data_IF_986068745472
#
_entry.id   IF_986068745472
#
_cell.length_a   1.000
_cell.length_b   1.000
_cell.length_c   1.000
_cell.angle_alpha   90.00
_cell.angle_beta   90.00
_cell.angle_gamma   90.00
#
_symmetry.space_group_name_H-M   'P 1'
#
loop_
_entity.id
_entity.type
_entity.pdbx_description
1 polymer ?
#
# COMPACT_ATOMS: atom_id res chain seq x y z
N UNK A 1 1.79 -62.70 -2.35
CA UNK A 1 1.21 -62.47 -3.77
C UNK A 1 1.17 -60.64 -3.80
N UNK A 2 1.72 -60.42 -5.03
CA UNK A 2 1.78 -59.22 -5.69
C UNK A 2 0.26 -58.83 -6.74
N UNK A 3 -0.43 -57.95 -6.37
CA UNK A 3 -0.73 -57.32 -7.58
C UNK A 3 -0.51 -55.49 -7.25
N UNK A 4 0.64 -55.39 -7.89
CA UNK A 4 0.45 -53.43 -8.56
C UNK A 4 -0.93 -53.69 -9.62
N UNK A 5 -1.21 -51.83 -9.80
CA UNK A 5 -0.88 -51.28 -11.36
C UNK A 5 -2.06 -49.97 -11.16
N UNK A 6 -1.23 -48.69 -11.02
CA UNK A 6 -1.24 -47.80 -11.99
C UNK A 6 -2.66 -46.85 -11.51
N UNK A 7 -1.45 -45.66 -11.03
CA UNK A 7 -2.59 -44.22 -10.66
C UNK A 7 -3.30 -43.52 -11.92
N UNK A 8 -4.10 -43.15 -12.15
CA UNK A 8 -3.74 -41.71 -12.91
C UNK A 8 -4.40 -40.42 -11.87
N UNK A 9 -3.04 -39.62 -12.25
CA UNK A 9 -2.54 -38.56 -11.69
C UNK A 9 -4.27 -37.46 -12.52
N UNK A 10 -4.47 -36.99 -12.01
CA UNK A 10 -5.38 -35.71 -12.29
C UNK A 10 -5.19 -34.51 -12.54
N UNK A 11 -4.95 -34.20 -13.55
CA UNK A 11 -4.25 -32.89 -14.00
C UNK A 11 -5.81 -31.86 -13.84
N UNK A 12 -4.75 -30.86 -12.30
CA UNK A 12 -5.35 -29.82 -11.51
C UNK A 12 -5.01 -28.95 -12.01
N UNK A 13 -4.49 -28.60 -13.41
CA UNK A 13 -4.51 -27.15 -13.89
C UNK A 13 -5.73 -26.26 -13.49
N UNK A 14 -6.71 -26.28 -12.76
CA UNK A 14 -7.36 -25.76 -12.60
C UNK A 14 -7.46 -24.35 -12.51
N UNK A 15 -7.94 -23.53 -13.06
CA UNK A 15 -7.56 -21.67 -12.86
C UNK A 15 -7.97 -21.22 -11.85
N UNK A 16 -7.49 -20.87 -10.68
CA UNK A 16 -7.13 -20.22 -9.35
C UNK A 16 -8.01 -19.08 -9.78
N UNK A 17 -7.99 -17.78 -10.84
CA UNK A 17 -8.88 -17.00 -10.80
C UNK A 17 -10.42 -17.56 -10.89
N UNK A 18 -10.35 -18.47 -11.62
CA UNK A 18 -11.84 -18.91 -11.62
C UNK A 18 -12.23 -19.24 -9.90
N UNK A 19 -11.76 -19.82 -9.14
CA UNK A 19 -12.05 -20.37 -7.90
C UNK A 19 -12.43 -19.21 -6.84
N UNK A 20 -11.52 -18.24 -6.93
CA UNK A 20 -11.92 -16.64 -6.03
C UNK A 20 -13.56 -15.96 -6.78
N UNK A 21 -13.37 -16.21 -8.09
CA UNK A 21 -14.76 -15.89 -8.77
C UNK A 21 -16.10 -16.33 -8.08
N UNK A 22 -16.04 -17.74 -7.93
CA UNK A 22 -17.19 -18.34 -7.79
C UNK A 22 -17.80 -18.35 -6.27
N UNK A 23 -16.55 -18.05 -5.79
CA UNK A 23 -16.99 -17.99 -4.16
C UNK A 23 -17.41 -16.19 -4.12
N UNK A 24 -17.00 -15.36 -4.49
CA UNK A 24 -18.10 -14.05 -4.53
C UNK A 24 -19.31 -14.32 -5.49
N UNK A 25 -19.65 -15.05 -6.22
CA UNK A 25 -21.13 -15.41 -7.36
C UNK A 25 -21.89 -16.01 -6.02
N UNK A 26 -21.17 -17.18 -5.37
CA UNK A 26 -21.84 -18.12 -4.95
C UNK A 26 -22.50 -18.01 -3.49
N UNK A 27 -21.58 -16.46 -2.78
CA UNK A 27 -21.74 -16.31 -1.38
C UNK A 27 -21.61 -14.75 -0.97
N UNK A 28 -22.78 -13.51 -1.81
CA UNK A 28 -22.11 -12.22 -1.66
C UNK A 28 -22.25 -12.06 -0.15
N UNK A 29 -22.76 -12.32 0.72
CA UNK A 29 -22.42 -12.18 2.34
C UNK A 29 -21.56 -12.25 2.41
N UNK A 30 -21.17 -13.41 2.50
CA UNK A 30 -20.43 -13.90 2.98
C UNK A 30 -18.97 -13.49 2.70
N UNK A 31 -18.71 -12.89 1.42
CA UNK A 31 -17.64 -12.32 0.82
C UNK A 31 -17.17 -11.03 1.19
N UNK A 32 -18.27 -10.23 1.20
CA UNK A 32 -18.52 -8.72 1.64
C UNK A 32 -18.50 -8.74 3.51
N UNK A 33 -18.71 -9.45 4.02
CA UNK A 33 -17.87 -10.21 5.42
C UNK A 33 -16.77 -9.89 5.63
N UNK A 34 -16.02 -10.76 4.71
CA UNK A 34 -14.99 -11.11 4.69
C UNK A 34 -13.79 -9.48 3.92
N UNK A 35 -14.73 -8.80 3.26
CA UNK A 35 -13.73 -7.25 2.77
C UNK A 35 -13.78 -6.68 3.92
N UNK A 36 -15.18 -5.96 4.53
CA UNK A 36 -15.51 -5.38 5.62
C UNK A 36 -14.92 -5.95 7.14
N UNK A 37 -14.09 -7.03 7.67
CA UNK A 37 -13.89 -7.31 8.37
C UNK A 37 -12.55 -6.18 9.09
N UNK A 38 -12.87 -4.98 9.97
CA UNK A 38 -12.28 -3.94 10.24
C UNK A 38 -11.17 -4.01 10.46
N UNK A 39 -10.53 -5.05 11.03
CA UNK A 39 -9.01 -5.36 11.02
C UNK A 39 -8.88 -6.57 10.52
N UNK A 40 -8.54 -6.70 9.10
CA UNK A 40 -8.47 -7.35 8.53
C UNK A 40 -8.07 -7.41 7.33
N UNK A 41 -6.98 -7.34 6.61
CA UNK A 41 -6.53 -7.20 5.35
C UNK A 41 -7.11 -8.55 4.68
N UNK A 42 -7.59 -8.79 3.06
CA UNK A 42 -7.21 -9.81 2.56
C UNK A 42 -6.74 -9.80 0.99
N UNK A 43 -5.69 -11.06 1.01
CA UNK A 43 -5.04 -11.19 0.09
C UNK A 43 -5.53 -11.10 -1.49
N UNK A 44 -5.26 -10.23 -2.12
CA UNK A 44 -6.07 -10.31 -3.49
C UNK A 44 -4.70 -10.76 -4.60
N UNK A 45 -3.71 -10.41 -4.22
CA UNK A 45 -2.78 -10.76 -5.49
C UNK A 45 -1.61 -11.68 -4.64
N UNK A 46 -0.89 -12.56 -5.18
CA UNK A 46 0.28 -13.00 -4.87
C UNK A 46 1.38 -13.66 -6.11
N UNK A 47 2.67 -13.34 -5.72
CA UNK A 47 3.77 -13.14 -6.81
C UNK A 47 3.46 -12.19 -7.92
N UNK A 48 3.17 -11.39 -7.79
CA UNK A 48 2.70 -10.08 -9.11
C UNK A 48 1.35 -10.75 -9.87
N UNK A 49 0.58 -11.84 -9.44
CA UNK A 49 0.15 -12.79 -10.81
C UNK A 49 0.32 -13.77 -11.65
N UNK A 50 1.66 -14.31 -11.35
CA UNK A 50 2.77 -15.19 -12.03
C UNK A 50 2.93 -16.21 -10.87
N UNK A 51 1.22 -16.82 -10.24
CA UNK A 51 1.45 -17.70 -9.39
C UNK A 51 2.06 -19.49 -9.79
N UNK A 52 2.62 -19.81 -9.66
CA UNK A 52 3.38 -20.89 -9.97
C UNK A 52 2.77 -22.63 -9.85
N UNK A 53 2.44 -23.42 -10.41
CA UNK A 53 1.62 -24.50 -10.32
C UNK A 53 1.73 -25.08 -8.72
N UNK A 54 2.66 -25.64 -8.26
CA UNK A 54 2.97 -25.61 -6.67
C UNK A 54 2.92 -24.60 -6.21
N UNK A 55 2.81 -23.17 -6.69
CA UNK A 55 1.99 -22.50 -5.50
C UNK A 55 2.98 -21.55 -4.45
N UNK A 56 2.80 -20.35 -4.40
CA UNK A 56 3.50 -19.70 -3.38
C UNK A 56 3.88 -20.23 -1.81
N UNK A 57 5.02 -20.15 -1.69
CA UNK A 57 5.89 -21.05 -0.28
C UNK A 57 5.80 -19.67 0.64
N UNK A 58 5.57 -18.71 0.95
CA UNK A 58 5.93 -17.98 2.03
C UNK A 58 5.24 -16.31 2.14
N UNK A 59 4.99 -15.40 3.13
CA UNK A 59 4.10 -14.42 3.21
C UNK A 59 4.89 -13.12 2.05
N UNK A 60 6.43 -13.59 1.84
CA UNK A 60 6.98 -12.63 1.13
C UNK A 60 6.52 -12.72 -0.41
N UNK A 61 5.39 -13.50 -1.00
CA UNK A 61 5.22 -13.95 -1.93
C UNK A 61 3.72 -12.89 -2.31
N UNK A 62 3.44 -12.45 -1.07
CA UNK A 62 2.17 -11.55 -0.71
C UNK A 62 2.21 -9.98 -1.41
N UNK A 63 1.60 -9.75 -2.90
CA UNK A 63 2.23 -8.46 -4.08
C UNK A 63 1.08 -7.61 -3.78
N UNK A 64 -0.48 -8.01 -3.12
CA UNK A 64 -1.49 -7.45 -3.48
C UNK A 64 -2.25 -7.75 -2.25
N UNK A 65 -3.02 -6.66 -1.30
CA UNK A 65 -4.05 -6.62 -0.70
C UNK A 65 -5.54 -5.80 -0.82
N UNK A 66 -6.25 -6.19 -0.27
CA UNK A 66 -6.82 -5.05 -0.03
C UNK A 66 -6.98 -4.43 1.16
N UNK A 67 -6.23 -3.65 1.69
CA UNK A 67 -6.14 -3.17 3.21
C UNK A 67 -7.48 -3.17 3.89
N UNK A 68 -7.31 -3.50 5.33
CA UNK A 68 -8.10 -3.31 6.16
C UNK A 68 -9.32 -1.70 6.39
N UNK A 69 -10.45 -1.95 6.71
CA UNK A 69 -10.90 -0.47 6.88
C UNK A 69 -10.77 0.00 7.97
N UNK A 70 -10.07 -0.36 8.89
CA UNK A 70 -9.70 0.57 10.34
C UNK A 70 -8.36 1.16 9.38
N UNK A 71 -7.32 0.47 8.28
CA UNK A 71 -6.26 1.48 8.43
C UNK A 71 -6.61 2.35 7.06
N UNK A 72 -7.18 2.02 6.28
CA UNK A 72 -7.36 3.22 5.04
C UNK A 72 -8.28 4.31 5.85
N UNK A 73 -9.23 4.30 7.21
CA UNK A 73 -9.73 5.32 7.48
C UNK A 73 -8.72 5.91 8.49
N UNK A 74 -7.74 5.45 9.15
CA UNK A 74 -6.55 5.89 10.35
C UNK A 74 -5.90 6.71 8.92
N UNK A 75 -5.56 6.04 7.62
CA UNK A 75 -4.71 6.78 6.48
C UNK A 75 -5.68 8.27 6.41
N UNK A 76 -6.22 7.96 5.97
CA UNK A 76 -7.32 9.21 5.53
C UNK A 76 -7.40 10.07 6.43
N UNK A 77 -7.66 9.76 7.68
CA UNK A 77 -7.53 10.74 8.69
C UNK A 77 -6.26 11.49 9.01
N UNK A 78 -4.70 10.98 9.22
CA UNK A 78 -3.71 11.77 9.00
C UNK A 78 -3.76 12.62 7.97
N UNK A 79 -4.17 11.90 6.41
CA UNK A 79 -4.03 12.41 5.22
C UNK A 79 -4.82 13.71 5.46
N UNK A 80 -5.89 13.51 6.13
CA UNK A 80 -6.77 15.27 5.86
C UNK A 80 -7.35 16.21 4.68
N UNK A 81 -7.70 14.84 3.80
CA UNK A 81 -8.22 15.86 2.25
C UNK A 81 -8.90 16.45 2.31
N UNK A 82 -8.67 17.74 1.88
CA UNK A 82 -9.68 18.98 1.57
C UNK A 82 -10.05 19.04 0.58
N UNK A 83 -11.49 19.06 0.18
CA UNK A 83 -12.29 19.90 -1.12
C UNK A 83 -11.13 20.79 -1.98
N UNK A 84 -10.80 20.48 -2.64
CA UNK A 84 -10.47 21.03 -3.99
C UNK A 84 -8.89 20.89 -4.04
N UNK A 85 -8.53 20.12 -3.32
CA UNK A 85 -6.84 19.54 -3.06
C UNK A 85 -6.83 18.89 -3.99
N UNK A 86 -5.49 18.53 -4.61
CA UNK A 86 -4.55 17.76 -6.03
C UNK A 86 -4.16 16.77 -5.05
N UNK A 87 -4.49 15.25 -5.23
CA UNK A 87 -3.94 14.31 -4.41
C UNK A 87 -3.40 13.22 -5.29
N UNK A 88 -2.46 12.56 -5.25
CA UNK A 88 -1.32 11.87 -5.68
C UNK A 88 -1.30 10.17 -4.94
N UNK A 89 -2.43 9.27 -5.12
CA UNK A 89 -2.58 7.91 -4.55
C UNK A 89 -1.64 6.92 -5.40
N UNK A 90 -0.70 6.62 -4.39
CA UNK A 90 0.16 5.27 -4.88
C UNK A 90 0.02 4.01 -4.67
N UNK A 91 -0.21 3.23 -5.80
CA UNK A 91 -1.14 1.86 -5.58
C UNK A 91 -2.70 1.67 -5.29
N UNK A 92 -3.18 2.12 -6.86
CA UNK A 92 -4.26 2.00 -6.92
C UNK A 92 -5.24 0.55 -6.55
N UNK A 93 -4.46 -0.61 -6.28
CA UNK A 93 -5.01 -2.02 -6.41
C UNK A 93 -5.92 -2.17 -6.51
N UNK A 94 -7.04 -2.76 -6.12
CA UNK A 94 -9.02 -2.59 -5.74
C UNK A 94 -9.61 -1.73 -6.05
N UNK A 95 -8.64 -0.66 -6.21
CA UNK A 95 -9.84 0.76 -6.53
C UNK A 95 -10.55 1.20 -5.17
N UNK A 96 -9.99 0.76 -3.93
CA UNK A 96 -11.20 1.12 -2.73
C UNK A 96 -11.17 2.05 -2.19
N UNK A 97 -9.72 2.80 -2.34
CA UNK A 97 -9.40 3.99 -1.80
C UNK A 97 -9.47 4.98 -2.09
N UNK A 98 -9.46 5.09 -3.69
CA UNK A 98 -9.47 6.00 -4.52
C UNK A 98 -11.06 6.75 -4.69
N UNK A 99 -12.11 6.35 -4.23
CA UNK A 99 -13.13 6.97 -4.58
C UNK A 99 -13.44 7.54 -3.49
N UNK A 100 -13.01 7.36 -2.56
CA UNK A 100 -12.95 8.05 -1.20
C UNK A 100 -12.44 9.18 -0.85
N UNK A 101 -10.87 9.58 -2.02
CA UNK A 101 -10.55 10.30 -2.11
C UNK A 101 -11.40 11.45 -3.21
N UNK A 102 -12.00 10.53 -3.93
CA UNK A 102 -12.58 11.14 -5.31
C UNK A 102 -14.00 12.25 -4.78
N UNK A 103 -14.21 11.41 -3.57
CA UNK A 103 -15.77 11.90 -2.71
C UNK A 103 -15.21 13.14 -2.07
N UNK A 104 -13.96 13.10 -1.18
CA UNK A 104 -13.93 14.18 -0.60
C UNK A 104 -13.11 15.51 -1.50
N UNK A 105 -12.75 15.22 -2.20
CA UNK A 105 -11.44 16.36 -3.07
C UNK A 105 -12.34 16.87 -4.15
N UNK A 106 -13.10 15.96 -4.54
CA UNK A 106 -13.33 15.92 -5.88
C UNK A 106 -12.96 15.06 -7.21
N UNK A 107 -13.43 13.96 -7.66
CA UNK A 107 -12.95 13.17 -8.57
C UNK A 107 -11.65 13.36 -9.66
N UNK A 108 -11.46 15.00 -10.16
CA UNK A 108 -11.04 15.01 -11.40
C UNK A 108 -9.62 15.48 -10.34
N UNK A 109 -9.68 16.09 -8.98
CA UNK A 109 -8.71 16.21 -8.32
C UNK A 109 -7.70 14.64 -7.61
N UNK A 110 -8.08 13.84 -7.77
CA UNK A 110 -7.50 12.56 -7.61
C UNK A 110 -6.96 12.20 -8.99
N UNK A 111 -5.58 11.53 -9.09
CA UNK A 111 -4.48 10.74 -9.90
C UNK A 111 -4.41 9.76 -8.74
N UNK A 112 -4.42 8.37 -9.24
CA UNK A 112 -3.96 6.97 -8.24
C UNK A 112 -2.90 6.40 -9.58
N UNK A 113 -2.09 5.86 -9.06
CA UNK A 113 -0.94 5.52 -9.89
C UNK A 113 -0.71 3.73 -9.50
N UNK A 114 -0.73 2.96 -10.25
CA UNK A 114 -0.83 1.04 -9.96
C UNK A 114 0.03 0.50 -11.30
N UNK A 115 1.17 0.02 -11.09
CA UNK A 115 2.51 -0.67 -11.97
C UNK A 115 1.75 -1.88 -12.10
N UNK A 116 0.67 -2.84 -11.38
CA UNK A 116 0.30 -3.94 -12.26
C UNK A 116 -0.98 -3.21 -12.93
N UNK A 117 -0.36 -3.77 -14.65
CA UNK A 117 -1.74 -3.75 -15.93
C UNK A 117 -3.11 -4.28 -15.32
N UNK A 118 -2.87 -5.52 -14.97
CA UNK A 118 -3.91 -6.19 -14.32
C UNK A 118 -4.85 -5.77 -13.03
N UNK A 119 -4.25 -5.35 -12.55
CA UNK A 119 -4.86 -4.53 -11.44
C UNK A 119 -5.78 -3.21 -11.84
N UNK A 120 -4.77 -2.49 -12.19
CA UNK A 120 -5.34 -1.31 -13.30
C UNK A 120 -6.32 -1.24 -13.61
N UNK A 121 -6.89 -2.26 -14.90
CA UNK A 121 -7.58 -2.19 -15.95
C UNK A 121 -8.84 -2.69 -15.00
N UNK A 122 -8.56 -3.54 -13.72
CA UNK A 122 -10.04 -4.16 -12.73
C UNK A 122 -10.03 -3.04 -11.72
N UNK A 123 -9.17 -2.40 -11.83
CA UNK A 123 -9.62 -1.10 -10.74
C UNK A 123 -10.59 0.38 -11.75
N UNK A 124 -10.38 0.16 -12.84
CA UNK A 124 -10.65 0.93 -13.88
C UNK A 124 -12.13 0.31 -14.24
N UNK A 125 -12.78 -0.76 -13.98
CA UNK A 125 -13.44 -1.45 -14.43
C UNK A 125 -14.68 -1.36 -12.98
N UNK A 126 -13.51 -1.31 -11.95
CA UNK A 126 -14.40 -1.54 -11.11
C UNK A 126 -14.86 0.33 -10.83
N UNK A 127 -14.15 1.00 -10.71
CA UNK A 127 -14.19 2.97 -10.52
C UNK A 127 -15.31 3.08 -11.78
N UNK A 128 -16.07 2.46 -12.74
CA UNK A 128 -16.92 2.62 -14.02
C UNK A 128 -18.26 2.95 -13.73
N UNK A 129 -18.42 4.63 -13.21
CA UNK A 129 -19.63 4.98 -12.87
C UNK A 129 -19.74 6.20 -13.87
N UNK A 130 -21.33 6.39 -14.40
CA UNK A 130 -21.76 7.60 -15.00
C UNK A 130 -21.18 8.83 -14.50
N UNK A 131 -20.75 9.62 -14.78
CA UNK A 131 -19.78 11.22 -14.19
C UNK A 131 -18.45 11.18 -14.32
N UNK A 132 -18.17 12.33 -13.41
CA UNK A 132 -16.49 12.84 -13.03
C UNK A 132 -16.03 11.60 -12.83
N UNK A 133 -14.42 10.95 -12.96
CA UNK A 133 -13.81 10.75 -12.54
C UNK A 133 -12.67 10.61 -12.32
N UNK A 134 -11.91 10.27 -11.25
CA UNK A 134 -10.54 10.23 -10.94
C UNK A 134 -9.00 9.68 -12.21
N UNK A 135 -8.58 10.77 -12.11
CA UNK A 135 -7.23 10.30 -13.18
C UNK A 135 -6.02 8.64 -13.10
N UNK A 136 -6.62 7.69 -13.70
CA UNK A 136 -5.86 6.43 -13.39
C UNK A 136 -4.79 6.31 -14.43
N UNK A 137 -3.38 5.47 -13.58
CA UNK A 137 -2.43 5.70 -14.12
C UNK A 137 -1.40 4.56 -13.99
N UNK A 138 -1.30 3.75 -15.08
CA UNK A 138 -0.20 2.54 -15.14
C UNK A 138 0.72 3.16 -15.26
N UNK A 139 1.48 3.03 -14.30
CA UNK A 139 3.07 3.56 -14.30
C UNK A 139 3.88 3.25 -13.03
N UNK A 140 5.42 3.21 -12.84
CA UNK A 140 6.21 2.84 -11.29
C UNK A 140 5.65 4.29 -10.26
N UNK A 141 4.93 3.66 -9.67
CA UNK A 141 4.85 4.59 -8.59
C UNK A 141 5.48 5.55 -7.61
N UNK A 142 6.91 4.56 -7.77
CA UNK A 142 8.23 5.34 -6.94
C UNK A 142 8.33 6.72 -7.79
N UNK A 143 7.80 6.65 -9.25
CA UNK A 143 8.78 8.13 -10.11
C UNK A 143 7.68 8.88 -10.00
N UNK A 144 6.40 9.19 -8.89
CA UNK A 144 5.51 9.75 -9.31
C UNK A 144 4.39 9.57 -10.06
N UNK A 145 3.67 11.01 -10.35
CA UNK A 145 3.35 11.19 -11.75
C UNK A 145 3.53 12.90 -12.34
N UNK A 146 4.39 13.10 -12.74
CA UNK A 146 4.94 14.61 -13.27
C UNK A 146 3.95 15.39 -13.75
N UNK A 147 3.10 14.69 -14.83
CA UNK A 147 1.96 15.35 -15.26
C UNK A 147 0.97 16.03 -14.66
N UNK A 148 1.05 15.37 -13.74
CA UNK A 148 -0.24 15.87 -13.01
C UNK A 148 0.02 16.50 -11.05
N UNK A 149 1.34 16.87 -11.54
CA UNK A 149 2.00 17.93 -10.26
C UNK A 149 1.46 19.20 -10.62
N UNK A 150 2.05 20.40 -9.74
CA UNK A 150 2.29 19.76 -8.18
C UNK A 150 0.72 19.50 -7.20
N UNK A 151 1.14 18.57 -6.42
CA UNK A 151 0.23 17.72 -5.89
C UNK A 151 -0.16 18.58 -4.40
N UNK A 152 -1.31 18.64 -3.76
CA UNK A 152 -0.92 19.57 -2.29
C UNK A 152 -0.64 17.88 -1.23
N UNK A 153 -1.51 16.84 -1.55
CA UNK A 153 -1.04 16.10 -0.85
C UNK A 153 -0.96 14.46 -1.14
N UNK A 154 0.05 13.54 -1.11
CA UNK A 154 0.67 12.58 -1.71
C UNK A 154 -0.17 11.08 -0.36
N UNK A 155 -0.57 10.06 -0.66
CA UNK A 155 -0.43 9.01 0.08
C UNK A 155 -0.14 7.79 -0.95
N UNK A 156 0.49 6.99 -0.24
CA UNK A 156 0.68 5.79 -0.49
C UNK A 156 0.31 4.54 0.34
N UNK A 157 -0.23 4.17 -0.26
CA UNK A 157 -0.75 2.35 -0.05
C UNK A 157 -0.09 1.17 -0.24
N UNK A 158 1.59 1.71 -0.76
CA UNK A 158 2.21 0.45 -0.73
C UNK A 158 3.46 0.96 0.10
N UNK A 159 3.75 0.38 1.15
CA UNK A 159 5.21 0.63 1.58
C UNK A 159 6.68 0.49 0.89
N UNK A 160 7.41 1.75 1.52
CA UNK A 160 8.98 2.00 1.16
C UNK A 160 9.89 1.81 1.99
N UNK A 161 10.93 1.73 2.01
CA UNK A 161 12.22 1.60 3.00
C UNK A 161 12.96 2.59 2.73
N UNK A 162 12.68 3.61 1.61
CA UNK A 162 13.13 5.06 1.55
C UNK A 162 12.02 5.63 0.80
N UNK A 163 11.84 7.23 1.00
CA UNK A 163 10.82 7.64 0.61
C UNK A 163 11.46 8.03 -0.82
N UNK A 164 10.31 8.00 -2.01
CA UNK A 164 11.87 8.18 -2.96
C UNK A 164 11.44 10.24 -3.27
N UNK A 165 12.51 10.59 -3.57
CA UNK A 165 12.77 11.90 -4.14
C UNK A 165 11.76 12.61 -5.28
N UNK A 166 11.34 11.77 -5.87
CA UNK A 166 10.34 12.20 -7.27
C UNK A 166 9.10 12.54 -5.83
N UNK A 167 8.42 11.68 -4.86
CA UNK A 167 7.83 12.60 -4.24
C UNK A 167 7.80 13.58 -4.06
N UNK A 168 8.72 13.85 -3.60
CA UNK A 168 9.06 15.33 -2.61
C UNK A 168 8.97 16.47 -3.92
N UNK A 169 9.25 16.02 -4.86
CA UNK A 169 9.71 17.03 -5.81
C UNK A 169 8.28 17.29 -6.50
N UNK A 170 7.30 16.62 -6.55
CA UNK A 170 5.99 16.69 -7.05
C UNK A 170 4.87 17.15 -6.26
N UNK A 171 5.13 17.32 -4.64
CA UNK A 171 4.77 17.70 -4.03
C UNK A 171 4.89 19.38 -3.51
N UNK A 172 3.54 20.20 -3.59
CA UNK A 172 4.01 21.94 -3.23
C UNK A 172 4.91 22.03 -1.95
N UNK A 173 5.28 23.38 -2.00
CA UNK A 173 5.91 23.52 -0.41
C UNK A 173 4.60 23.63 0.65
N UNK A 174 4.71 23.30 1.64
CA UNK A 174 3.98 22.81 2.28
C UNK A 174 2.70 21.52 2.31
N UNK A 175 2.99 21.08 1.54
CA UNK A 175 2.34 19.81 1.14
C UNK A 175 2.56 18.89 1.90
N UNK A 176 1.65 17.02 1.87
CA UNK A 176 2.05 16.48 2.86
C UNK A 176 2.17 15.50 1.70
N UNK A 177 2.99 14.55 2.65
CA UNK A 177 3.30 13.12 2.15
C UNK A 177 3.23 11.89 3.09
N UNK A 178 2.05 11.17 3.30
CA UNK A 178 1.74 10.17 4.06
C UNK A 178 1.82 8.79 3.37
N UNK A 179 2.85 7.72 3.81
CA UNK A 179 3.70 6.74 3.61
C UNK A 179 3.91 5.92 4.73
N UNK A 180 4.06 4.84 4.57
CA UNK A 180 4.14 3.59 5.02
C UNK A 180 5.69 3.39 4.87
N UNK A 181 6.36 3.64 5.77
CA UNK A 181 7.95 3.30 6.35
C UNK A 181 8.46 2.50 6.75
N UNK A 182 9.46 1.29 6.09
CA UNK A 182 10.32 0.61 6.83
C UNK A 182 11.22 0.31 8.25
N UNK A 183 10.86 0.12 9.20
CA UNK A 183 11.20 0.30 10.05
C UNK A 183 11.47 -1.18 10.73
N UNK A 184 12.68 -0.78 11.80
CA UNK A 184 13.34 -1.93 12.93
C UNK A 184 12.19 -2.62 13.67
N UNK A 185 10.91 -1.62 13.62
CA UNK A 185 10.30 -2.50 15.06
C UNK A 185 9.20 -3.35 14.41
N UNK A 186 9.76 -4.42 13.70
CA UNK A 186 8.74 -5.52 12.83
C UNK A 186 7.31 -4.77 12.48
N UNK A 187 7.05 -3.86 12.18
CA UNK A 187 6.09 -3.14 11.36
C UNK A 187 6.97 -1.84 10.59
N UNK A 188 5.89 -1.47 10.05
CA UNK A 188 5.66 -0.24 9.17
C UNK A 188 5.92 0.82 10.14
N UNK A 189 6.41 2.32 10.14
CA UNK A 189 5.87 3.29 10.68
C UNK A 189 5.29 4.41 9.90
N UNK A 190 4.03 4.85 9.98
CA UNK A 190 3.22 5.34 9.49
C UNK A 190 4.05 6.83 8.97
N UNK A 191 4.41 7.61 8.06
CA UNK A 191 5.23 8.95 8.22
C UNK A 191 4.65 9.45 7.84
N UNK A 192 4.11 10.53 8.40
CA UNK A 192 3.37 11.94 7.99
C UNK A 192 4.59 13.24 7.79
N UNK A 193 4.86 13.49 6.65
CA UNK A 193 5.83 14.58 6.20
C UNK A 193 5.37 15.79 5.54
N UNK A 194 6.09 16.45 5.64
CA UNK A 194 5.84 17.98 4.72
C UNK A 194 6.83 18.42 4.05
N UNK A 195 6.40 18.48 2.77
CA UNK A 195 7.93 18.78 2.04
C UNK A 195 7.97 20.43 2.31
N UNK A 196 9.14 20.69 2.10
CA UNK A 196 9.68 22.20 2.48
C UNK A 196 9.74 23.29 1.20
N UNK A 197 9.68 22.70 0.16
CA UNK A 197 9.42 23.13 -0.94
C UNK A 197 11.34 23.25 -1.74
N UNK A 198 12.10 23.07 -1.25
CA UNK A 198 13.51 23.50 -1.66
C UNK A 198 14.17 21.52 -1.38
N UNK A 199 13.46 20.95 -2.05
CA UNK A 199 13.74 19.13 -2.14
C UNK A 199 13.80 18.50 -1.26
N UNK A 200 13.84 18.71 0.13
CA UNK A 200 13.34 18.40 1.27
C UNK A 200 11.72 18.13 2.30
N UNK A 201 11.67 17.08 3.28
CA UNK A 201 10.43 16.80 3.95
C UNK A 201 10.66 16.48 5.08
N UNK A 202 10.14 16.91 5.93
CA UNK A 202 10.21 16.63 7.18
C UNK A 202 9.43 16.48 8.22
N UNK A 203 8.86 15.40 9.29
CA UNK A 203 7.91 14.65 9.94
C UNK A 203 8.02 13.95 10.92
N UNK A 204 6.80 13.47 11.57
CA UNK A 204 6.61 12.58 12.01
C UNK A 204 5.85 11.25 11.80
N UNK A 205 6.33 10.01 12.73
CA UNK A 205 5.31 8.32 12.73
C UNK A 205 4.78 9.31 13.58
N UNK A 206 2.88 8.26 12.93
CA UNK A 206 1.68 9.12 12.84
C UNK A 206 0.84 7.42 13.85
N UNK A 207 1.25 6.33 13.85
CA UNK A 207 1.19 5.08 13.81
C UNK A 207 2.03 3.92 13.10
N UNK A 208 1.75 2.98 13.30
CA UNK A 208 2.25 1.83 13.02
C UNK A 208 1.11 0.98 11.91
N UNK A 209 1.80 0.28 11.24
CA UNK A 209 1.22 -0.13 10.04
C UNK A 209 1.52 -1.46 9.30
N UNK A 210 1.11 -2.14 8.33
CA UNK A 210 1.82 -3.12 8.00
C UNK A 210 1.69 -3.08 6.36
N UNK A 211 2.38 -2.65 5.28
CA UNK A 211 2.07 -3.10 4.21
C UNK A 211 3.38 -3.69 3.11
N UNK A 212 2.89 -4.03 2.31
CA UNK A 212 3.58 -4.93 0.53
C UNK A 212 4.34 -3.42 0.27
N UNK A 213 5.65 -4.16 -0.04
CA UNK A 213 7.07 -3.06 -0.46
C UNK A 213 6.21 -2.87 -1.53
N UNK A 214 6.63 -1.51 -2.26
CA UNK A 214 6.71 -0.92 -3.69
C UNK A 214 7.61 -1.93 -4.42
N UNK A 215 6.98 -2.52 -5.78
CA UNK A 215 8.19 -3.23 -6.44
C UNK A 215 9.60 -3.17 -6.40
N UNK A 216 9.95 -1.79 -6.81
CA UNK A 216 11.66 -1.35 -6.37
C UNK A 216 12.25 -1.25 -5.17
N UNK A 217 11.60 -1.43 -4.00
CA UNK A 217 12.02 -1.66 -2.83
C UNK A 217 11.91 -2.98 -1.43
N UNK A 218 11.72 -4.28 -2.88
CA UNK A 218 11.53 -4.95 -1.95
C UNK A 218 12.71 -5.91 -1.64
N UNK A 219 14.09 -5.52 -1.86
CA UNK A 219 15.02 -6.09 -1.70
C UNK A 219 15.25 -5.74 -0.28
N UNK A 220 15.66 -6.51 1.22
CA UNK A 220 15.95 -6.06 2.25
C UNK A 220 17.61 -4.47 1.88
N UNK A 221 17.31 -3.90 2.82
CA UNK A 221 18.23 -3.31 2.77
C UNK A 221 18.73 -2.32 4.52
N UNK A 222 19.91 -2.90 5.16
CA UNK A 222 19.99 -2.53 6.17
C UNK A 222 19.54 -1.32 6.67
N UNK A 223 19.02 -1.21 7.67
CA UNK A 223 18.34 -0.31 8.82
C UNK A 223 19.08 1.21 8.46
N UNK A 224 20.85 0.53 9.25
CA UNK A 224 21.86 1.49 9.26
C UNK A 224 21.86 2.67 7.79
N UNK A 225 21.79 1.96 6.67
CA UNK A 225 21.57 2.31 5.48
C UNK A 225 20.46 3.06 5.05
N UNK A 226 19.45 3.06 5.75
CA UNK A 226 17.90 4.12 5.77
C UNK A 226 18.12 4.65 6.25
N UNK A 227 19.27 5.07 7.51
CA UNK A 227 19.14 6.62 8.46
C UNK A 227 18.62 6.02 9.19
N UNK A 228 18.34 4.70 9.63
CA UNK A 228 17.74 4.64 11.08
C UNK A 228 19.04 4.84 12.33
N UNK A 229 18.56 5.32 13.26
CA UNK A 229 19.47 5.00 14.23
C UNK A 229 20.10 3.87 14.93
N UNK A 230 21.01 3.35 15.06
CA UNK A 230 21.67 1.84 15.40
C UNK A 230 20.91 1.73 16.98
N UNK A 231 21.02 0.38 16.92
CA UNK A 231 20.62 0.02 18.80
C UNK A 231 21.48 0.38 19.77
N UNK A 232 22.81 0.45 19.57
CA UNK A 232 23.80 1.27 20.67
C UNK A 232 23.91 3.07 20.44
N UNK A 233 22.75 3.72 19.61
CA UNK A 233 22.77 5.08 19.86
C UNK A 233 20.97 5.49 20.27
N UNK A 234 20.46 4.48 21.08
CA UNK A 234 19.15 4.45 21.89
C UNK A 234 19.42 4.20 23.21
N UNK A 235 19.05 5.34 23.79
CA UNK A 235 19.58 5.75 25.26
C UNK A 235 17.94 5.35 25.92
N UNK A 236 17.84 4.43 27.15
CA UNK A 236 16.75 4.19 27.83
C UNK A 236 17.05 4.26 29.43
N UNK A 237 16.48 5.73 29.67
CA UNK A 237 16.18 6.50 30.75
C UNK A 237 14.88 6.01 31.72
N UNK A 238 15.45 5.70 33.20
CA UNK A 238 14.23 5.39 33.83
C UNK A 238 14.34 6.36 35.19
N UNK A 239 14.00 7.31 35.21
CA UNK A 239 13.82 8.29 36.48
C UNK A 239 12.15 8.54 36.70
N UNK A 240 11.92 8.74 37.99
CA UNK A 240 10.87 8.88 38.57
C UNK A 240 9.73 7.97 38.17
N UNK A 241 9.97 6.99 37.99
CA UNK A 241 9.05 5.96 37.59
C UNK A 241 8.34 6.15 36.13
N UNK A 242 9.27 6.83 35.74
CA UNK A 242 9.06 7.18 34.12
C UNK A 242 10.43 6.16 33.27
N UNK A 243 9.81 5.83 32.29
CA UNK A 243 11.27 5.44 31.07
C UNK A 243 10.65 6.06 29.93
N UNK A 244 11.69 6.66 29.55
CA UNK A 244 11.93 7.72 28.09
C UNK A 244 13.20 7.02 27.27
N UNK A 245 12.91 6.80 26.04
CA UNK A 245 13.45 6.38 25.19
C UNK A 245 14.05 7.62 24.06
N UNK A 246 15.24 8.25 23.69
CA UNK A 246 15.87 8.28 23.04
C UNK A 246 16.71 8.28 21.87
N UNK A 247 16.99 8.56 20.80
CA UNK A 247 18.08 8.26 20.05
C UNK A 247 19.23 9.88 20.33
N UNK A 248 19.80 9.23 20.51
CA UNK A 248 21.11 10.25 20.60
C UNK A 248 21.59 10.45 19.16
N UNK A 249 21.43 11.58 18.36
CA UNK A 249 21.56 12.01 17.58
C UNK A 249 23.23 13.34 17.43
#
# INVERSE_FOLDING_TARGET
MRHSTTGTRGDHGGDRGAAASRVRVGRPRQWLRAVYRTRSSLITQIADGEVPPDGPTGCADFTGSISCPAVVVNMLHHLDPQPGERILEIGTGTGYNTPLLAERVGAFNVTSIEIDETLAERAATALHAPGPAPYLVVGEGEEGYPPGARYDRMISTAAVRQVPQAWIDQVRPGGVILTPLDSPFQCDGLALLVADGDGGANGAFVGAVDFMKTRGQREPRSYAELGWPTWAEHRVTVEEGRQRIRAES
#
